data_IF_775262016563
#
_entry.id   IF_775262016563
#
_cell.length_a   1.000
_cell.length_b   1.000
_cell.length_c   1.000
_cell.angle_alpha   90.00
_cell.angle_beta   90.00
_cell.angle_gamma   90.00
#
_symmetry.space_group_name_H-M   'P 1'
#
loop_
_entity.id
_entity.type
_entity.pdbx_description
1 polymer ?
#
# COMPACT_ATOMS: atom_id res chain seq x y z
N UNK A 1 0.95 1.30 -32.97
CA UNK A 1 1.40 1.71 -32.01
C UNK A 1 0.43 1.57 -31.25
N UNK A 2 0.53 0.98 -30.21
CA UNK A 2 -0.36 1.03 -28.75
C UNK A 2 -0.50 2.34 -27.98
N UNK A 3 -1.73 2.47 -27.37
CA UNK A 3 -1.88 3.85 -27.18
C UNK A 3 -2.47 3.04 -25.57
N UNK A 4 -1.97 3.12 -23.96
CA UNK A 4 -2.85 3.17 -22.72
C UNK A 4 -2.67 4.20 -21.67
N UNK A 5 -3.64 4.41 -21.45
CA UNK A 5 -4.49 5.25 -20.15
C UNK A 5 -3.85 4.13 -19.05
N UNK A 6 -2.89 4.53 -18.57
CA UNK A 6 -2.87 3.72 -17.34
C UNK A 6 -2.25 4.77 -16.29
N UNK A 7 -2.66 4.36 -15.08
CA UNK A 7 -2.87 4.86 -13.58
C UNK A 7 -1.82 5.24 -13.42
N UNK A 8 -0.59 4.41 -13.95
CA UNK A 8 0.81 4.37 -13.12
C UNK A 8 1.73 5.65 -14.02
N UNK A 9 1.56 6.45 -14.75
CA UNK A 9 2.20 7.10 -15.92
C UNK A 9 1.68 8.73 -15.21
N UNK A 10 3.09 8.88 -14.81
CA UNK A 10 3.21 10.24 -14.07
C UNK A 10 2.90 11.32 -14.80
N UNK A 11 1.40 11.51 -15.58
CA UNK A 11 1.27 12.57 -16.05
C UNK A 11 0.22 12.74 -15.10
N UNK A 12 0.33 14.22 -14.69
CA UNK A 12 -0.96 14.54 -13.62
C UNK A 12 -2.30 14.13 -14.87
N UNK A 13 -3.06 13.48 -14.95
CA UNK A 13 -4.24 14.18 -15.63
C UNK A 13 -4.75 14.95 -14.89
N UNK A 14 -5.06 16.17 -14.82
CA UNK A 14 -5.99 16.93 -14.17
C UNK A 14 -7.19 16.59 -14.58
N UNK A 15 -8.00 16.20 -13.61
CA UNK A 15 -9.56 16.07 -13.66
C UNK A 15 -10.13 17.17 -13.39
N UNK A 16 -10.86 17.83 -14.77
CA UNK A 16 -11.37 19.25 -14.53
C UNK A 16 -12.19 19.25 -13.22
N UNK A 17 -12.42 20.10 -12.58
CA UNK A 17 -13.11 20.44 -11.10
C UNK A 17 -12.93 19.27 -9.94
N UNK A 18 -11.88 19.01 -10.06
CA UNK A 18 -11.28 18.44 -8.95
C UNK A 18 -10.08 18.43 -8.53
N UNK A 19 -9.82 19.26 -7.31
CA UNK A 19 -9.12 20.23 -7.03
C UNK A 19 -8.17 19.21 -5.73
N UNK A 20 -8.57 18.19 -5.31
CA UNK A 20 -7.84 17.34 -4.64
C UNK A 20 -8.54 15.66 -5.07
N UNK A 21 -7.43 15.43 -5.79
CA UNK A 21 -7.70 14.17 -6.68
C UNK A 21 -5.90 13.54 -5.71
N UNK A 22 -6.31 13.00 -4.90
CA UNK A 22 -5.86 12.36 -3.52
C UNK A 22 -5.45 10.93 -4.20
N UNK A 23 -5.83 10.44 -5.39
CA UNK A 23 -5.80 8.67 -5.44
C UNK A 23 -4.76 8.51 -6.11
N UNK A 24 -3.59 7.86 -5.99
CA UNK A 24 -2.13 7.08 -6.87
C UNK A 24 -2.71 6.54 -8.11
N UNK A 25 -3.85 6.13 -7.94
CA UNK A 25 -4.55 5.38 -9.16
C UNK A 25 -5.27 6.22 -10.09
N UNK A 26 -5.38 7.28 -9.74
CA UNK A 26 -6.15 8.10 -10.45
C UNK A 26 -5.13 9.23 -11.37
N UNK A 27 -5.30 9.66 -12.03
CA UNK A 27 -6.69 9.65 -13.36
C UNK A 27 -6.03 8.17 -14.37
N UNK A 28 -6.62 7.12 -14.83
CA UNK A 28 -6.86 6.61 -15.80
C UNK A 28 -8.34 7.59 -16.52
N UNK A 29 -9.09 6.76 -16.99
CA UNK A 29 -10.32 7.00 -17.75
C UNK A 29 -11.67 6.86 -16.90
N UNK A 30 -12.04 8.05 -16.14
CA UNK A 30 -13.39 8.21 -15.31
C UNK A 30 -14.31 7.13 -16.07
N UNK A 31 -15.02 6.05 -15.35
CA UNK A 31 -16.10 5.01 -15.89
C UNK A 31 -17.28 5.83 -16.00
N UNK A 32 -18.49 5.31 -17.52
CA UNK A 32 -19.69 6.36 -17.67
C UNK A 32 -18.81 8.04 -17.81
N UNK A 33 -17.69 8.23 -18.13
CA UNK A 33 -17.88 9.81 -18.47
C UNK A 33 -17.96 10.03 -20.35
N UNK A 34 -17.80 11.09 -20.71
CA UNK A 34 -18.20 10.99 -21.99
C UNK A 34 -16.40 10.56 -22.64
N UNK A 35 -15.61 10.87 -22.14
CA UNK A 35 -14.36 10.33 -22.71
C UNK A 35 -14.07 9.35 -22.70
N UNK A 36 -14.86 8.58 -21.54
CA UNK A 36 -15.10 7.06 -21.44
C UNK A 36 -15.69 6.57 -22.58
N UNK A 37 -16.56 6.81 -23.12
CA UNK A 37 -17.74 6.36 -24.35
C UNK A 37 -17.19 6.72 -25.98
N UNK A 38 -16.46 8.28 -25.50
CA UNK A 38 -15.92 8.27 -26.98
C UNK A 38 -14.38 7.05 -27.05
N UNK A 39 -13.54 6.56 -25.99
CA UNK A 39 -12.84 5.51 -26.38
C UNK A 39 -13.15 4.16 -27.00
N UNK A 40 -14.18 3.75 -26.10
CA UNK A 40 -14.95 2.60 -26.46
C UNK A 40 -15.17 2.36 -27.66
N UNK A 41 -16.11 3.79 -28.74
CA UNK A 41 -16.66 3.97 -29.75
C UNK A 41 -14.99 3.68 -30.60
N UNK A 42 -14.08 4.19 -30.11
CA UNK A 42 -12.86 4.68 -30.98
C UNK A 42 -12.18 3.24 -30.86
N UNK A 43 -12.78 2.04 -30.66
CA UNK A 43 -12.03 0.82 -30.45
C UNK A 43 -11.49 0.49 -29.30
N UNK A 44 -10.78 1.26 -28.50
CA UNK A 44 -10.70 1.19 -26.56
C UNK A 44 -10.80 0.23 -26.38
N UNK A 45 -10.63 -0.68 -25.89
CA UNK A 45 -10.99 -1.63 -24.43
C UNK A 45 -10.20 -1.75 -23.12
N UNK A 46 -10.92 -1.59 -22.30
CA UNK A 46 -10.90 -2.06 -21.06
C UNK A 46 -9.75 -2.78 -20.70
N UNK A 47 -8.98 -2.59 -20.43
CA UNK A 47 -7.47 -3.24 -19.39
C UNK A 47 -7.41 -3.77 -18.33
N UNK A 48 -8.27 -2.95 -17.31
CA UNK A 48 -8.13 -2.70 -15.82
C UNK A 48 -9.13 -1.90 -15.30
N UNK A 49 -10.06 -1.73 -14.35
CA UNK A 49 -10.91 -1.36 -13.36
C UNK A 49 -9.93 -1.20 -11.89
N UNK A 50 -9.81 0.09 -11.85
CA UNK A 50 -9.83 0.25 -10.38
C UNK A 50 -10.65 0.88 -9.68
N UNK A 51 -10.93 0.51 -8.17
CA UNK A 51 -11.68 1.29 -7.14
C UNK A 51 -11.12 2.34 -6.64
N UNK A 52 -10.93 3.66 -5.93
CA UNK A 52 -10.67 4.03 -5.17
C UNK A 52 -11.57 3.86 -3.99
N UNK A 53 -10.51 3.85 -2.40
CA UNK A 53 -11.38 3.36 -1.33
C UNK A 53 -10.76 4.75 -0.44
N UNK A 54 -11.85 5.55 0.16
CA UNK A 54 -11.37 6.48 1.69
C UNK A 54 -11.80 5.88 3.12
N UNK A 55 -10.80 5.81 3.87
CA UNK A 55 -10.98 5.62 5.05
C UNK A 55 -10.80 6.78 5.77
N UNK A 56 -11.66 7.32 6.59
CA UNK A 56 -11.61 8.20 7.61
C UNK A 56 -11.17 7.97 9.30
N UNK A 57 -9.67 8.15 9.29
CA UNK A 57 -9.25 7.60 10.17
C UNK A 57 -9.00 7.93 11.70
N UNK A 58 -10.44 9.06 11.80
CA UNK A 58 -10.91 10.07 13.10
C UNK A 58 -11.63 8.98 14.05
N UNK A 59 -12.54 8.08 13.32
CA UNK A 59 -13.18 6.75 14.14
C UNK A 59 -12.70 5.89 13.97
N UNK A 60 -11.36 5.11 13.12
CA UNK A 60 -10.85 4.25 13.55
C UNK A 60 -10.25 3.12 14.55
N UNK A 61 -10.64 2.49 14.51
CA UNK A 61 -9.89 1.06 15.99
C UNK A 61 -9.62 -0.33 15.49
N UNK A 62 -9.07 -0.71 15.80
CA UNK A 62 -8.38 -1.65 15.57
C UNK A 62 -9.05 -2.93 15.70
N UNK A 63 -9.64 -3.47 14.36
CA UNK A 63 -10.96 -4.45 15.01
C UNK A 63 -10.35 -5.64 15.97
N UNK A 64 -11.16 -6.29 17.01
CA UNK A 64 -10.93 -6.94 17.93
C UNK A 64 -10.36 -8.35 17.33
N UNK A 65 -11.01 -8.79 16.80
CA UNK A 65 -10.80 -9.98 15.27
C UNK A 65 -9.20 -9.77 15.30
N UNK A 66 -8.77 -8.68 14.54
CA UNK A 66 -7.37 -8.61 14.19
C UNK A 66 -6.88 -8.74 15.46
N UNK A 67 -7.11 -7.99 16.93
CA UNK A 67 -6.17 -8.22 17.84
C UNK A 67 -5.28 -9.82 18.34
N UNK A 68 -7.36 -9.79 18.19
CA UNK A 68 -6.98 -11.90 18.56
C UNK A 68 -6.21 -12.23 17.75
N UNK A 69 -6.22 -12.34 16.42
CA UNK A 69 -5.35 -12.82 14.84
C UNK A 69 -4.12 -12.77 15.32
N UNK A 70 -3.50 -11.48 15.84
CA UNK A 70 -1.95 -10.96 15.91
C UNK A 70 -1.33 -11.64 17.45
N UNK A 71 -2.54 -11.92 18.49
CA UNK A 71 -2.24 -12.77 19.79
C UNK A 71 -1.68 -14.11 19.28
N UNK A 72 -2.57 -14.93 18.53
CA UNK A 72 -2.37 -16.30 18.35
C UNK A 72 -1.00 -16.24 17.08
N UNK A 73 -0.65 -15.35 16.19
CA UNK A 73 0.01 -15.23 15.31
C UNK A 73 1.41 -15.19 16.46
N UNK A 74 1.74 -14.29 17.07
CA UNK A 74 2.73 -13.88 18.31
C UNK A 74 3.24 -15.11 18.57
N UNK A 75 2.24 -16.31 19.25
CA UNK A 75 2.68 -17.34 19.65
C UNK A 75 3.58 -18.12 18.98
N UNK A 76 3.15 -18.54 17.57
CA UNK A 76 4.05 -18.61 16.86
C UNK A 76 5.26 -18.38 16.06
N UNK A 77 5.93 -17.04 16.46
CA UNK A 77 6.70 -16.24 16.51
C UNK A 77 6.84 -15.22 15.47
N UNK A 78 5.74 -14.68 14.84
CA UNK A 78 4.94 -13.74 13.83
C UNK A 78 4.49 -12.38 14.83
N UNK A 79 5.17 -11.34 14.00
CA UNK A 79 4.76 -10.15 14.92
C UNK A 79 4.39 -8.97 13.17
N UNK A 80 3.76 -8.34 14.00
CA UNK A 80 3.55 -6.90 13.00
C UNK A 80 3.87 -5.89 13.76
N UNK A 81 4.74 -4.86 13.29
CA UNK A 81 6.42 -4.42 14.25
C UNK A 81 6.47 -2.86 12.66
N UNK A 82 7.01 -1.49 13.72
CA UNK A 82 7.68 -1.26 12.79
C UNK A 82 9.08 -1.35 12.24
N UNK A 83 9.66 -1.79 11.27
CA UNK A 83 10.88 -2.32 10.80
C UNK A 83 11.89 -1.20 11.69
N UNK A 84 12.65 -2.28 12.69
CA UNK A 84 14.01 -1.85 13.39
C UNK A 84 15.38 -2.55 12.79
N UNK A 85 16.70 -1.80 11.87
CA UNK A 85 17.57 -3.12 11.53
C UNK A 85 18.24 -3.57 12.64
N UNK A 86 18.58 -3.32 13.67
CA UNK A 86 18.83 -3.94 15.10
C UNK A 86 18.34 -5.06 15.18
N UNK A 87 16.90 -4.98 14.97
CA UNK A 87 15.59 -6.62 15.44
C UNK A 87 15.81 -7.49 13.81
N UNK A 88 15.47 -6.75 13.31
CA UNK A 88 15.02 -7.51 12.00
C UNK A 88 15.80 -7.45 10.79
N UNK A 89 15.63 -8.60 10.23
CA UNK A 89 16.48 -9.35 8.86
C UNK A 89 15.98 -9.39 7.93
N UNK A 90 16.72 -10.38 6.79
CA UNK A 90 16.17 -10.70 5.38
C UNK A 90 15.51 -9.83 4.81
N UNK A 91 15.87 -8.64 4.76
CA UNK A 91 14.99 -7.52 3.88
C UNK A 91 15.27 -7.81 1.71
N UNK A 92 16.40 -8.40 1.35
CA UNK A 92 16.88 -8.76 0.68
C UNK A 92 15.90 -9.97 -0.01
N UNK A 93 16.48 -10.71 0.73
CA UNK A 93 15.32 -12.18 0.61
C UNK A 93 14.14 -11.51 -0.04
N UNK A 94 13.47 -11.05 1.21
CA UNK A 94 12.14 -10.80 1.01
C UNK A 94 11.86 -9.93 -0.66
N UNK A 95 12.53 -9.10 -0.72
CA UNK A 95 12.59 -8.20 -1.78
C UNK A 95 12.67 -9.28 -2.84
N UNK A 96 13.33 -10.43 -2.73
CA UNK A 96 13.37 -11.47 -4.30
C UNK A 96 12.51 -12.60 -4.04
N UNK A 97 11.44 -12.58 -2.98
CA UNK A 97 10.67 -13.87 -3.26
C UNK A 97 9.43 -13.06 -3.41
N UNK A 98 9.13 -11.33 -3.31
CA UNK A 98 7.58 -11.27 -3.53
C UNK A 98 7.86 -10.65 -5.22
N UNK A 99 6.93 -11.70 -5.85
CA UNK A 99 6.41 -11.24 -7.39
C UNK A 99 6.18 -9.44 -7.91
N UNK A 100 6.66 -8.73 -7.26
CA UNK A 100 6.21 -7.29 -7.50
C UNK A 100 7.64 -6.64 -7.42
N UNK A 101 7.71 -6.09 -8.63
CA UNK A 101 9.38 -5.42 -8.33
C UNK A 101 8.98 -3.91 -8.42
N UNK A 102 7.78 -2.90 -8.50
CA UNK A 102 7.83 -2.13 -8.23
C UNK A 102 8.15 -1.98 -6.72
N UNK A 103 7.20 -3.16 -5.81
CA UNK A 103 7.62 -2.92 -4.17
C UNK A 103 8.74 -3.45 -3.98
N UNK A 104 9.35 -4.29 -4.25
CA UNK A 104 10.68 -4.11 -4.01
C UNK A 104 11.67 -3.06 -3.74
N UNK A 105 11.61 -2.36 -5.00
CA UNK A 105 12.12 -1.09 -5.83
C UNK A 105 11.39 -0.16 -4.50
N UNK A 106 10.97 0.16 -4.44
CA UNK A 106 9.96 0.88 -3.06
C UNK A 106 10.57 0.70 -1.73
N UNK A 107 11.34 -0.66 -1.19
CA UNK A 107 11.50 -0.86 -0.50
C UNK A 107 12.91 -0.19 0.02
N UNK A 108 13.88 -0.51 -1.77
CA UNK A 108 15.24 -0.67 -1.36
C UNK A 108 15.33 1.38 -1.66
N UNK A 109 14.65 1.70 -2.05
CA UNK A 109 14.32 3.23 -2.32
C UNK A 109 14.59 3.82 -0.90
N UNK A 110 13.55 3.47 -0.05
CA UNK A 110 12.93 3.81 1.25
C UNK A 110 14.30 3.57 1.90
N UNK A 111 14.92 2.57 1.88
CA UNK A 111 16.36 2.60 2.75
C UNK A 111 17.42 3.48 2.30
N UNK A 112 18.03 3.60 0.97
CA UNK A 112 19.02 4.21 0.93
C UNK A 112 18.67 5.49 0.73
N UNK A 113 17.60 6.25 1.42
CA UNK A 113 17.13 7.39 1.77
C UNK A 113 18.37 8.03 2.93
N UNK A 114 18.89 9.19 3.13
CA UNK A 114 19.83 9.63 4.15
C UNK A 114 18.65 9.80 5.62
N UNK A 115 17.13 9.70 5.47
CA UNK A 115 16.56 10.05 6.32
C UNK A 115 14.87 8.49 5.72
N UNK A 116 15.07 7.64 6.09
CA UNK A 116 14.16 6.51 5.44
C UNK A 116 13.13 7.01 6.16
N UNK A 117 11.54 6.91 5.50
CA UNK A 117 10.50 6.77 6.08
C UNK A 117 10.42 5.68 6.98
N UNK A 118 9.29 5.66 8.12
CA UNK A 118 9.22 4.12 8.49
C UNK A 118 8.37 3.46 7.97
N UNK A 119 8.27 2.08 8.02
CA UNK A 119 7.52 1.29 7.45
C UNK A 119 7.10 -0.05 8.35
N UNK A 120 5.91 -0.69 8.33
CA UNK A 120 5.77 -1.89 8.96
C UNK A 120 6.46 -2.92 8.11
N UNK A 121 6.77 -4.06 8.67
CA UNK A 121 6.91 -5.29 8.06
C UNK A 121 5.96 -6.21 9.17
N UNK A 122 5.82 -7.27 8.62
CA UNK A 122 5.39 -8.76 9.57
C UNK A 122 6.45 -9.23 9.62
N UNK A 123 7.07 -9.93 10.58
CA UNK A 123 8.29 -10.90 10.87
C UNK A 123 7.55 -12.11 11.33
N UNK A 124 8.63 -12.90 11.01
CA UNK A 124 8.65 -13.84 11.91
C UNK A 124 10.06 -14.40 12.74
N UNK A 125 9.64 -14.32 13.86
CA UNK A 125 11.29 -14.41 15.00
C UNK A 125 12.10 -13.83 13.92
N UNK A 126 12.01 -12.50 13.77
CA UNK A 126 12.57 -11.39 13.30
C UNK A 126 13.25 -11.31 11.80
N UNK A 127 12.49 -12.06 10.99
CA UNK A 127 13.19 -12.69 9.38
C UNK A 127 11.95 -11.76 8.82
N UNK A 128 11.91 -10.35 8.10
CA UNK A 128 10.55 -10.07 7.23
C UNK A 128 10.15 -10.91 6.33
N UNK A 129 8.90 -10.70 6.55
CA UNK A 129 8.03 -12.21 5.74
C UNK A 129 6.83 -11.02 5.09
N UNK A 130 6.68 -9.73 5.26
CA UNK A 130 5.70 -8.96 5.39
C UNK A 130 6.01 -7.37 5.06
N UNK A 131 5.33 -7.11 4.34
CA UNK A 131 5.65 -5.42 4.52
C UNK A 131 4.39 -4.24 4.21
N UNK A 132 4.35 -2.98 4.63
CA UNK A 132 3.55 -2.50 4.23
C UNK A 132 4.58 -1.12 4.24
N UNK A 133 3.98 0.35 3.23
CA UNK A 133 4.92 1.61 3.69
C UNK A 133 5.25 1.73 2.31
N UNK A 134 6.00 3.13 2.29
CA UNK A 134 6.45 3.85 3.32
C UNK A 134 5.90 4.70 4.06
N UNK A 135 5.64 5.05 4.86
CA UNK A 135 4.78 5.65 6.35
C UNK A 135 4.75 6.60 6.25
N UNK A 136 4.01 7.84 5.76
CA UNK A 136 4.02 9.49 5.64
C UNK A 136 2.56 10.17 5.90
N UNK A 137 2.70 11.17 6.26
CA UNK A 137 1.57 12.10 5.96
C UNK A 137 1.66 12.88 4.43
N UNK A 138 0.81 12.80 3.92
CA UNK A 138 0.65 14.14 2.66
C UNK A 138 0.02 15.10 2.93
N UNK A 139 0.36 16.14 1.85
CA UNK A 139 0.10 17.55 2.62
C UNK A 139 -1.37 17.66 2.57
N UNK A 140 -2.47 17.06 2.21
CA UNK A 140 -3.74 16.47 1.93
C UNK A 140 -4.10 16.51 3.44
N UNK A 141 -3.18 15.33 4.17
CA UNK A 141 -3.31 15.17 5.25
C UNK A 141 -3.72 13.22 5.02
N UNK A 142 -3.44 12.79 3.83
CA UNK A 142 -3.46 11.63 3.30
C UNK A 142 -2.47 10.82 4.10
N UNK A 143 -2.94 9.58 4.85
CA UNK A 143 -1.73 8.78 5.26
C UNK A 143 -0.97 7.90 3.65
N UNK A 144 0.44 7.61 3.75
CA UNK A 144 0.63 7.28 2.56
C UNK A 144 1.21 5.83 2.44
N UNK A 145 1.42 5.16 1.50
CA UNK A 145 1.62 4.04 1.56
C UNK A 145 1.56 3.79 -0.15
N UNK A 146 3.04 2.59 -0.49
CA UNK A 146 2.93 2.28 -1.97
C UNK A 146 2.35 1.02 -2.01
N UNK A 147 2.06 0.05 -0.85
CA UNK A 147 1.53 -1.02 -0.90
C UNK A 147 1.47 -2.03 0.10
N UNK A 148 0.98 -3.27 0.19
CA UNK A 148 1.15 -4.21 0.93
C UNK A 148 1.26 -5.94 0.43
N UNK A 149 2.20 -6.21 1.06
CA UNK A 149 2.47 -7.55 0.73
C UNK A 149 2.95 -8.22 1.47
N UNK A 150 2.71 -10.12 1.78
CA UNK A 150 3.45 -11.03 2.70
C UNK A 150 3.68 -11.78 1.43
N UNK A 151 4.68 -12.94 2.19
CA UNK A 151 5.48 -13.35 1.54
C UNK A 151 4.38 -14.57 1.01
N UNK A 152 4.35 -14.58 -0.24
CA UNK A 152 3.43 -16.07 -0.57
C UNK A 152 3.93 -17.73 -0.54
N UNK A 153 4.28 -17.78 0.13
CA UNK A 153 4.77 -19.42 0.88
C UNK A 153 3.92 -19.08 2.15
N UNK A 154 3.49 -17.93 2.86
CA UNK A 154 3.11 -18.07 4.38
C UNK A 154 1.57 -16.82 3.91
N UNK A 155 0.75 -17.46 3.21
CA UNK A 155 -0.09 -16.36 3.18
C UNK A 155 -1.36 -17.14 3.73
N UNK A 156 -2.83 -16.66 4.30
CA UNK A 156 -3.62 -16.96 4.73
C UNK A 156 -3.44 -17.06 6.22
N UNK A 157 -2.34 -16.95 7.13
CA UNK A 157 -2.49 -16.57 8.43
C UNK A 157 -2.99 -14.69 9.03
N UNK A 158 -3.62 -14.63 8.01
CA UNK A 158 -4.09 -13.19 8.36
C UNK A 158 -2.79 -11.85 8.78
N UNK A 159 -1.63 -11.94 8.23
CA UNK A 159 -0.61 -11.40 8.24
C UNK A 159 -0.86 -9.90 7.30
N UNK A 160 -1.45 -10.29 6.32
CA UNK A 160 -1.37 -9.18 5.51
C UNK A 160 -2.59 -7.93 5.59
N UNK A 161 -3.77 -8.66 6.60
CA UNK A 161 -4.90 -7.68 6.98
C UNK A 161 -4.33 -6.91 8.45
N UNK A 162 -3.43 -8.01 9.18
CA UNK A 162 -2.74 -7.14 10.61
C UNK A 162 -1.91 -6.03 9.98
N UNK A 163 -0.98 -5.99 9.25
CA UNK A 163 -0.11 -4.78 8.87
C UNK A 163 -1.08 -3.62 8.19
N UNK A 164 -2.36 -4.34 6.94
CA UNK A 164 -3.02 -3.13 7.02
C UNK A 164 -3.87 -2.24 7.89
N UNK A 165 -4.29 -3.04 9.32
CA UNK A 165 -4.89 -2.66 10.36
C UNK A 165 -4.12 -1.86 11.15
N UNK A 166 -2.69 -2.78 11.23
CA UNK A 166 -1.79 -1.68 12.11
C UNK A 166 -1.45 -0.32 11.27
N UNK A 167 -1.04 -0.54 9.96
CA UNK A 167 -0.92 0.93 9.40
C UNK A 167 -2.44 2.09 9.32
N UNK A 168 -3.37 1.75 9.65
CA UNK A 168 -4.66 2.63 9.67
C UNK A 168 -4.64 3.32 11.33
N UNK A 169 -3.97 2.45 12.17
CA UNK A 169 -3.48 2.76 13.59
C UNK A 169 -2.43 3.67 13.73
N UNK A 170 -1.05 3.32 12.99
CA UNK A 170 -0.16 4.42 13.05
C UNK A 170 -0.49 5.61 12.54
N UNK A 171 -0.95 5.43 11.81
CA UNK A 171 -1.28 6.60 10.42
C UNK A 171 -2.18 7.39 11.31
N UNK A 172 -2.77 7.34 12.04
CA UNK A 172 -4.07 7.79 12.65
C UNK A 172 -3.16 8.39 13.33
N UNK A 173 -2.47 7.64 14.48
CA UNK A 173 -1.63 8.30 15.63
C UNK A 173 -0.61 9.27 15.48
N UNK A 174 -0.23 9.63 13.67
CA UNK A 174 0.80 10.29 13.97
C UNK A 174 0.09 11.41 12.89
N UNK A 175 -1.56 11.63 13.21
CA UNK A 175 -2.43 12.81 12.53
C UNK A 175 -2.51 12.74 10.72
N UNK A 176 -2.67 11.39 10.37
CA UNK A 176 -3.22 11.29 9.11
C UNK A 176 -4.59 11.15 9.31
N UNK A 177 -5.55 11.81 8.32
CA UNK A 177 -7.19 12.04 8.68
C UNK A 177 -7.69 10.80 7.96
#
# INVERSE_FOLDING_TARGET
SRFVFLSQINWPWYIPHSDKHEHPGAPAVRINSEFYFFLLHNHYYINSIHEGFHLPLAEYQLPESVVKKMEENKKNGFTVEVYDPNKHYGVEEFCNIIDNPGFAGAIRRNLERENPYPFLIAAHNGKMVGWTGPMYNEPTGRGHLDGICVDPNIRGGGLGKALFCTLCEYSKEHGAK
#
